data_IF_109054329255
#
_entry.id   IF_109054329255
#
_cell.length_a   1.000
_cell.length_b   1.000
_cell.length_c   1.000
_cell.angle_alpha   90.00
_cell.angle_beta   90.00
_cell.angle_gamma   90.00
#
_symmetry.space_group_name_H-M   'P 1'
#
loop_
_entity.id
_entity.type
_entity.pdbx_description
1 polymer ?
#
# COMPACT_ATOMS: atom_id res chain seq x y z
N UNK A 1 23.27 -4.76 6.67
CA UNK A 1 22.68 -6.10 6.58
C UNK A 1 22.54 -6.47 8.11
N UNK A 2 21.05 -5.79 8.74
CA UNK A 2 21.10 -5.89 9.87
C UNK A 2 20.58 -7.40 10.71
N UNK A 3 20.95 -8.56 11.20
CA UNK A 3 20.57 -9.32 12.07
C UNK A 3 19.58 -9.41 12.68
N UNK A 4 18.50 -8.88 12.81
CA UNK A 4 17.49 -8.77 14.07
C UNK A 4 16.99 -10.55 13.93
N UNK A 5 18.12 -10.97 15.07
CA UNK A 5 17.79 -12.55 15.23
C UNK A 5 16.31 -12.26 16.06
N UNK A 6 15.18 -13.08 14.99
CA UNK A 6 14.23 -13.24 15.56
C UNK A 6 13.77 -13.52 16.84
N UNK A 7 13.56 -12.40 18.11
CA UNK A 7 13.13 -13.32 19.40
C UNK A 7 11.96 -13.85 19.19
N UNK A 8 12.17 -14.74 19.80
CA UNK A 8 10.46 -15.43 20.37
C UNK A 8 10.15 -14.90 21.60
N UNK A 9 8.74 -14.87 21.65
CA UNK A 9 7.95 -13.70 22.83
C UNK A 9 7.11 -14.80 23.64
N UNK A 10 6.51 -14.08 24.70
CA UNK A 10 5.37 -15.03 25.44
C UNK A 10 4.12 -15.56 24.51
N UNK A 11 3.74 -14.75 23.47
CA UNK A 11 2.89 -14.96 22.50
C UNK A 11 3.20 -15.73 21.06
N UNK A 12 4.64 -15.43 20.98
CA UNK A 12 5.26 -16.26 19.34
C UNK A 12 6.41 -16.97 19.93
N UNK A 13 6.39 -18.27 19.63
CA UNK A 13 7.37 -19.36 19.63
C UNK A 13 8.48 -19.00 18.27
N UNK A 14 9.55 -19.81 18.76
CA UNK A 14 10.70 -19.20 17.43
C UNK A 14 9.91 -19.62 16.03
N UNK A 15 9.70 -21.00 15.53
CA UNK A 15 9.34 -21.52 14.87
C UNK A 15 7.77 -21.11 13.94
N UNK A 16 6.53 -20.06 14.86
CA UNK A 16 5.50 -19.43 14.51
C UNK A 16 6.55 -17.93 14.02
N UNK A 17 7.59 -17.97 14.51
CA UNK A 17 8.44 -16.19 13.84
C UNK A 17 9.00 -16.63 12.28
N UNK A 18 9.53 -17.52 12.43
CA UNK A 18 10.35 -18.33 11.48
C UNK A 18 9.32 -18.44 11.02
N UNK A 19 8.21 -19.70 10.86
CA UNK A 19 6.98 -19.49 9.52
C UNK A 19 6.26 -18.27 9.16
N UNK A 20 5.97 -17.28 9.94
CA UNK A 20 5.17 -16.10 9.35
C UNK A 20 6.44 -14.84 8.59
N UNK A 21 7.85 -15.16 9.12
CA UNK A 21 8.62 -14.43 8.47
C UNK A 21 8.84 -14.86 6.33
N UNK A 22 8.89 -16.54 6.50
CA UNK A 22 9.10 -17.48 5.24
C UNK A 22 7.77 -16.89 4.47
N UNK A 23 6.62 -17.23 5.50
CA UNK A 23 5.56 -16.75 4.27
C UNK A 23 5.03 -15.73 4.11
N UNK A 24 5.27 -14.57 4.79
CA UNK A 24 4.99 -13.39 4.22
C UNK A 24 6.13 -12.57 3.25
N UNK A 25 7.35 -13.31 3.71
CA UNK A 25 8.44 -12.62 2.82
C UNK A 25 8.18 -13.12 1.44
N UNK A 26 8.16 -14.77 1.33
CA UNK A 26 7.53 -15.43 -0.20
C UNK A 26 6.26 -14.58 -1.11
N UNK A 27 4.99 -14.32 -0.59
CA UNK A 27 4.01 -13.24 -0.48
C UNK A 27 3.54 -12.46 0.01
N UNK A 28 3.88 -11.23 0.14
CA UNK A 28 3.15 -10.16 1.35
C UNK A 28 2.31 -9.15 0.86
N UNK A 29 1.37 -10.07 1.18
CA UNK A 29 -0.12 -9.38 0.95
C UNK A 29 -1.00 -9.30 1.79
N UNK A 30 -2.07 -8.49 1.79
CA UNK A 30 -2.88 -8.62 3.33
C UNK A 30 -3.60 -10.55 3.15
N UNK A 31 -4.21 -10.91 2.57
CA UNK A 31 -4.41 -12.52 2.09
C UNK A 31 -3.28 -13.39 3.11
N UNK A 32 -1.77 -13.04 3.10
CA UNK A 32 -1.33 -13.77 3.75
C UNK A 32 -1.34 -13.36 5.13
N UNK A 33 -1.23 -12.65 5.58
CA UNK A 33 -1.65 -12.47 7.02
C UNK A 33 -2.57 -13.08 7.49
N UNK A 34 -3.69 -12.81 6.92
CA UNK A 34 -5.23 -13.65 7.15
C UNK A 34 -5.28 -14.92 7.59
N UNK A 35 -4.64 -15.58 6.15
CA UNK A 35 -4.07 -17.04 6.51
C UNK A 35 -3.48 -17.66 7.74
N UNK A 36 -2.43 -16.56 8.13
CA UNK A 36 -1.57 -16.30 9.45
C UNK A 36 -2.41 -16.18 10.53
N UNK A 37 -3.11 -15.61 10.47
CA UNK A 37 -3.88 -15.09 11.90
C UNK A 37 -4.67 -16.16 12.07
N UNK A 38 -5.50 -16.61 10.92
CA UNK A 38 -6.57 -17.86 11.53
C UNK A 38 -5.37 -19.47 11.80
N UNK A 39 -4.12 -19.59 11.31
CA UNK A 39 -3.57 -20.50 11.44
C UNK A 39 -2.92 -20.53 13.03
N UNK A 40 -2.71 -19.39 13.41
CA UNK A 40 -2.17 -19.39 14.82
C UNK A 40 -2.85 -19.19 15.64
N UNK A 41 -4.36 -18.63 15.81
CA UNK A 41 -5.27 -18.32 16.53
C UNK A 41 -4.99 -16.90 16.76
N UNK A 42 -4.39 -15.85 15.85
CA UNK A 42 -4.53 -14.31 16.64
C UNK A 42 -5.13 -13.61 15.52
N UNK A 43 -5.00 -12.46 15.57
CA UNK A 43 -5.58 -11.17 15.06
C UNK A 43 -4.71 -10.57 14.52
N UNK A 44 -4.85 -11.04 13.07
CA UNK A 44 -4.63 -9.97 12.05
C UNK A 44 -3.42 -8.73 12.37
N UNK A 45 -4.21 -8.30 12.99
CA UNK A 45 -3.64 -7.17 13.63
C UNK A 45 -2.42 -7.48 14.70
N UNK A 46 -2.23 -8.51 15.30
CA UNK A 46 -1.32 -9.19 15.75
C UNK A 46 -0.07 -9.66 15.30
N UNK A 47 -0.31 -10.34 13.96
CA UNK A 47 1.00 -11.02 12.89
C UNK A 47 1.29 -9.61 12.32
N UNK A 48 0.25 -8.65 11.81
CA UNK A 48 0.46 -7.25 11.41
C UNK A 48 2.19 -6.82 12.36
N UNK A 49 1.63 -6.14 13.56
CA UNK A 49 2.29 -5.76 14.38
C UNK A 49 3.61 -6.71 14.80
N UNK A 50 3.66 -7.89 14.60
CA UNK A 50 4.41 -8.84 14.61
C UNK A 50 5.72 -8.76 13.58
N UNK A 51 5.34 -8.99 12.46
CA UNK A 51 5.57 -8.47 10.79
C UNK A 51 6.73 -7.04 10.99
N UNK A 52 5.64 -5.94 11.40
CA UNK A 52 6.50 -4.92 11.60
C UNK A 52 7.57 -4.51 12.48
N UNK A 53 7.29 -5.15 13.62
CA UNK A 53 8.76 -5.33 14.86
C UNK A 53 9.66 -5.94 14.14
N UNK A 54 9.44 -7.14 12.96
CA UNK A 54 10.38 -7.60 12.71
C UNK A 54 10.87 -6.76 11.17
N UNK A 55 10.62 -5.63 11.13
CA UNK A 55 10.34 -4.77 9.63
C UNK A 55 10.12 -5.49 8.11
N UNK A 56 9.84 -6.12 8.43
CA UNK A 56 9.04 -6.95 7.07
C UNK A 56 7.96 -6.80 6.68
N UNK A 57 6.98 -6.19 7.37
CA UNK A 57 5.64 -5.58 6.97
C UNK A 57 6.03 -4.62 5.95
N UNK A 58 5.27 -4.97 5.12
CA UNK A 58 4.92 -3.89 3.71
C UNK A 58 3.43 -3.34 3.87
N UNK A 59 3.29 -2.04 3.95
CA UNK A 59 2.17 -1.55 4.16
C UNK A 59 1.36 -1.32 2.73
N UNK A 60 0.44 -2.12 2.90
CA UNK A 60 -0.60 -2.09 1.48
C UNK A 60 -0.66 -0.77 0.85
N UNK A 61 -0.45 -0.41 -0.27
CA UNK A 61 -0.72 0.65 -1.06
C UNK A 61 -2.07 1.36 -1.01
N UNK A 62 -2.95 2.38 -1.14
CA UNK A 62 -3.97 2.79 -1.01
C UNK A 62 -4.25 2.64 -2.67
N UNK A 63 -5.16 1.61 -2.97
CA UNK A 63 -5.72 1.77 -4.26
C UNK A 63 -7.20 2.22 -3.39
N UNK A 64 -7.94 3.01 -4.73
CA UNK A 64 -9.43 3.68 -4.76
C UNK A 64 -9.79 2.14 -5.00
N UNK A 65 -11.21 2.38 -4.74
CA UNK A 65 -12.42 1.03 -4.90
C UNK A 65 -12.41 0.36 -6.23
N UNK A 66 -11.91 0.71 -7.47
CA UNK A 66 -11.18 0.59 -8.25
C UNK A 66 -10.21 -0.23 -8.34
N UNK A 67 -9.47 -0.35 -7.40
CA UNK A 67 -7.92 -0.51 -7.68
C UNK A 67 -6.89 0.30 -8.41
N UNK A 68 -7.31 1.87 -8.94
CA UNK A 68 -6.83 2.51 -9.37
C UNK A 68 -5.68 3.44 -7.69
N UNK A 69 -4.54 3.29 -8.24
CA UNK A 69 -3.86 4.67 -6.88
C UNK A 69 -4.65 5.89 -6.92
N UNK A 70 -4.37 5.84 -5.59
CA UNK A 70 -5.25 7.37 -5.42
C UNK A 70 -4.77 8.37 -5.85
N UNK A 71 -5.48 8.72 -6.98
CA UNK A 71 -4.26 10.84 -7.12
C UNK A 71 -4.91 11.33 -6.34
N UNK A 72 -4.00 12.35 -6.10
CA UNK A 72 -4.60 13.57 -5.19
C UNK A 72 -5.19 14.48 -6.67
N UNK A 73 -5.66 15.50 -6.25
CA UNK A 73 -6.27 16.51 -6.76
C UNK A 73 -5.25 17.57 -7.85
N UNK A 74 -4.21 17.71 -6.54
CA UNK A 74 -3.22 18.30 -6.73
C UNK A 74 -1.85 18.18 -8.17
N UNK A 75 -1.97 16.40 -8.13
CA UNK A 75 -1.26 15.72 -9.09
C UNK A 75 -2.23 15.81 -10.39
N UNK A 76 -3.69 15.46 -10.39
CA UNK A 76 -4.29 15.79 -11.40
C UNK A 76 -4.01 17.22 -12.35
N UNK A 77 -4.07 18.09 -11.52
CA UNK A 77 -3.95 19.77 -12.00
C UNK A 77 -3.18 19.61 -12.42
N UNK A 78 -1.42 19.14 -11.68
CA UNK A 78 -0.30 19.22 -12.27
C UNK A 78 -0.14 18.82 -13.97
N UNK A 79 -0.44 17.50 -13.83
CA UNK A 79 -0.56 16.86 -15.29
C UNK A 79 -1.28 17.31 -16.18
N UNK A 80 -2.74 17.91 -15.76
CA UNK A 80 -3.69 19.03 -17.02
C UNK A 80 -2.00 20.51 -17.73
N UNK A 81 -1.66 20.99 -16.45
CA UNK A 81 -0.76 21.90 -16.37
C UNK A 81 0.05 21.42 -17.29
N UNK A 82 0.72 20.49 -17.23
CA UNK A 82 1.76 19.74 -17.78
C UNK A 82 2.12 19.60 -19.53
N UNK A 83 0.77 18.66 -19.80
CA UNK A 83 0.19 18.44 -21.03
C UNK A 83 -0.44 20.12 -22.12
N UNK A 84 -0.69 20.61 -21.26
CA UNK A 84 -1.13 22.55 -21.83
C UNK A 84 0.41 23.19 -21.73
N UNK A 85 1.22 23.09 -21.26
CA UNK A 85 2.58 23.83 -21.03
C UNK A 85 2.81 24.47 -20.42
N UNK A 86 1.24 25.36 -19.22
CA UNK A 86 1.52 26.48 -18.91
C UNK A 86 0.36 26.28 -17.75
N UNK A 87 0.84 26.75 -16.40
CA UNK A 87 0.15 27.40 -15.20
C UNK A 87 -1.21 27.88 -15.35
N UNK A 88 -2.26 27.26 -14.81
CA UNK A 88 -3.58 27.54 -14.77
C UNK A 88 -4.37 27.09 -13.28
N UNK A 89 -4.70 28.04 -12.78
CA UNK A 89 -4.26 28.00 -11.01
C UNK A 89 -5.67 28.07 -10.75
N UNK A 90 -7.02 28.03 -12.00
CA UNK A 90 -8.57 27.97 -11.70
C UNK A 90 -8.55 26.09 -11.73
N UNK A 91 -7.89 25.72 -12.60
CA UNK A 91 -8.28 24.18 -13.02
C UNK A 91 -8.37 23.08 -11.42
N UNK A 92 -7.87 24.08 -10.21
CA UNK A 92 -7.94 23.81 -9.01
C UNK A 92 -9.08 23.95 -8.55
N UNK A 93 -9.80 24.42 -9.10
CA UNK A 93 -11.76 24.45 -8.99
C UNK A 93 -12.31 23.62 -9.45
N UNK A 94 -11.67 22.71 -10.36
CA UNK A 94 -12.59 21.79 -11.20
C UNK A 94 -12.77 20.28 -10.17
N UNK A 95 -13.74 19.82 -11.17
CA UNK A 95 -14.05 18.70 -9.90
C UNK A 95 -12.58 17.65 -10.25
N UNK A 96 -12.38 16.41 -9.83
CA UNK A 96 -11.65 15.07 -9.64
C UNK A 96 -12.02 14.52 -11.21
N UNK A 97 -13.33 14.38 -12.02
CA UNK A 97 -13.69 14.03 -12.91
C UNK A 97 -14.12 15.19 -14.19
N UNK A 98 -13.65 16.13 -14.66
CA UNK A 98 -13.19 16.59 -15.51
C UNK A 98 -11.79 16.64 -15.68
N UNK A 99 -10.88 16.79 -14.64
CA UNK A 99 -9.67 16.70 -14.51
C UNK A 99 -9.02 15.50 -15.29
N UNK A 100 -9.77 14.58 -14.83
CA UNK A 100 -9.20 12.96 -15.49
C UNK A 100 -10.27 12.83 -17.03
N UNK A 101 -11.42 13.88 -17.40
CA UNK A 101 -11.19 13.82 -18.69
C UNK A 101 -10.54 14.58 -19.70
N UNK A 102 -10.10 15.68 -19.12
CA UNK A 102 -8.71 16.39 -19.70
C UNK A 102 -7.75 15.83 -20.10
N UNK A 103 -7.17 15.00 -18.99
CA UNK A 103 -5.83 14.12 -19.38
C UNK A 103 -6.02 12.89 -20.43
N UNK A 104 -7.56 12.37 -20.18
CA UNK A 104 -7.52 11.18 -21.28
C UNK A 104 -7.62 11.93 -22.93
N UNK A 105 -8.37 13.25 -22.91
CA UNK A 105 -7.95 13.59 -24.06
C UNK A 105 -6.98 13.96 -25.01
N UNK A 106 -6.25 14.56 -23.86
CA UNK A 106 -4.57 14.60 -23.74
C UNK A 106 -4.14 13.37 -24.33
N UNK A 107 -3.83 12.48 -23.69
CA UNK A 107 -3.18 10.94 -23.81
C UNK A 107 -4.07 10.65 -25.04
N UNK A 108 -5.28 11.00 -25.72
CA UNK A 108 -5.66 10.51 -26.71
C UNK A 108 -5.14 11.41 -28.02
N UNK A 109 -4.86 12.11 -27.71
CA UNK A 109 -4.36 12.76 -29.03
C UNK A 109 -2.68 13.03 -29.44
#
# INVERSE_FOLDING_TARGET
MTDMTAKASANYSQAMVDRLTAEYTANPVRATVDALADEFDKTPRSIISKLSALGIYVKAERVTKRGEPVVRKDELVAQVQASIGRELPSLAKMTKVDLTNLIEFFDAA
#
